data_IF_578710789829
#
_entry.id   IF_578710789829
#
_cell.length_a   1.000
_cell.length_b   1.000
_cell.length_c   1.000
_cell.angle_alpha   90.00
_cell.angle_beta   90.00
_cell.angle_gamma   90.00
#
_symmetry.space_group_name_H-M   'P 1'
#
loop_
_entity.id
_entity.type
_entity.pdbx_description
1 polymer ?
#
# COMPACT_ATOMS: atom_id res chain seq x y z
N UNK A 1 2.35 -28.03 50.05
CA UNK A 1 1.21 -28.24 48.81
C UNK A 1 1.05 -26.76 47.88
N UNK A 2 2.05 -27.00 47.50
CA UNK A 2 2.38 -25.54 46.56
C UNK A 2 1.52 -25.77 44.78
N UNK A 3 0.70 -25.08 44.65
CA UNK A 3 -0.02 -24.92 43.50
C UNK A 3 0.73 -24.26 42.36
N UNK A 4 0.61 -25.51 41.31
CA UNK A 4 1.60 -24.49 39.90
C UNK A 4 0.41 -24.24 39.03
N UNK A 5 0.26 -23.23 38.46
CA UNK A 5 -0.67 -22.68 37.75
C UNK A 5 -0.56 -22.71 36.51
N UNK A 6 -1.08 -23.47 35.01
CA UNK A 6 -0.69 -23.35 33.50
C UNK A 6 -0.55 -22.21 33.14
N UNK A 7 0.56 -22.30 32.46
CA UNK A 7 1.08 -20.72 31.41
C UNK A 7 -0.04 -20.53 30.22
N UNK A 8 -0.72 -19.24 30.29
CA UNK A 8 -1.26 -19.61 29.04
C UNK A 8 -0.64 -18.86 28.01
N UNK A 9 -1.28 -20.06 26.99
CA UNK A 9 -0.98 -19.94 25.52
C UNK A 9 -1.73 -18.59 25.00
N UNK A 10 -0.58 -18.02 24.81
CA UNK A 10 -0.99 -16.34 23.88
C UNK A 10 -1.19 -16.99 22.26
N UNK A 11 -1.91 -17.12 21.81
CA UNK A 11 -2.49 -17.26 20.38
C UNK A 11 -2.35 -15.77 19.89
N UNK A 12 -0.90 -15.43 19.26
CA UNK A 12 -0.81 -14.55 18.27
C UNK A 12 -2.24 -14.02 17.22
N UNK A 13 -2.77 -13.98 17.10
CA UNK A 13 -3.85 -13.94 16.02
C UNK A 13 -2.83 -13.79 14.75
N UNK A 14 -3.23 -14.62 13.82
CA UNK A 14 -2.32 -14.36 12.36
C UNK A 14 -2.82 -13.66 12.04
N UNK A 15 -2.67 -12.62 11.26
CA UNK A 15 -3.04 -11.41 10.72
C UNK A 15 -3.32 -11.66 9.15
N UNK A 16 -3.10 -13.21 8.90
CA UNK A 16 -3.52 -14.01 7.35
C UNK A 16 -4.82 -13.66 6.97
N UNK A 17 -6.03 -13.74 7.88
CA UNK A 17 -7.75 -13.87 8.12
C UNK A 17 -8.23 -12.44 7.48
N UNK A 18 -7.70 -11.27 7.94
CA UNK A 18 -8.52 -9.74 7.30
C UNK A 18 -8.03 -9.50 6.37
N UNK A 19 -6.48 -10.00 5.64
CA UNK A 19 -6.44 -9.73 4.18
C UNK A 19 -7.23 -10.46 3.24
N UNK A 20 -7.58 -11.59 3.76
CA UNK A 20 -8.02 -12.89 2.86
C UNK A 20 -9.82 -12.37 3.10
N UNK A 21 -10.23 -11.81 3.65
CA UNK A 21 -11.76 -10.92 3.55
C UNK A 21 -11.51 -9.91 2.09
N UNK A 22 -10.14 -9.10 2.22
CA UNK A 22 -10.11 -8.33 1.09
C UNK A 22 -10.39 -8.87 -0.37
N UNK A 23 -9.46 -10.18 -0.29
CA UNK A 23 -9.47 -10.83 -1.77
C UNK A 23 -10.41 -11.74 -1.85
N UNK A 24 -11.94 -11.69 -1.12
CA UNK A 24 -12.88 -12.10 -2.48
C UNK A 24 -13.31 -11.32 -3.36
N UNK A 25 -12.40 -10.29 -3.56
CA UNK A 25 -13.15 -9.22 -4.81
C UNK A 25 -11.64 -8.72 -5.28
N UNK A 26 -10.73 -8.94 -5.10
CA UNK A 26 -9.65 -8.48 -5.30
C UNK A 26 -9.21 -8.87 -6.36
N UNK A 27 -8.68 -7.96 -7.63
CA UNK A 27 -7.95 -8.34 -8.91
C UNK A 27 -6.67 -8.23 -9.14
N UNK A 28 -5.90 -9.29 -9.58
CA UNK A 28 -4.47 -8.89 -9.54
C UNK A 28 -3.77 -8.20 -10.79
N UNK A 29 -3.22 -7.32 -10.71
CA UNK A 29 -2.64 -6.31 -11.45
C UNK A 29 -2.01 -7.15 -12.59
N UNK A 30 -1.33 -8.29 -11.98
CA UNK A 30 -0.48 -9.39 -13.02
C UNK A 30 -1.39 -10.12 -13.89
N UNK A 31 -2.69 -10.11 -13.62
CA UNK A 31 -3.60 -11.05 -14.23
C UNK A 31 -4.28 -10.23 -15.40
N UNK A 32 -4.82 -8.83 -14.87
CA UNK A 32 -4.99 -8.29 -16.01
C UNK A 32 -4.18 -7.63 -17.10
N UNK A 33 -3.17 -7.61 -16.89
CA UNK A 33 -2.23 -7.16 -17.78
C UNK A 33 -0.77 -7.56 -17.37
N UNK A 34 0.11 -7.69 -19.05
CA UNK A 34 1.39 -7.61 -18.63
C UNK A 34 2.27 -6.78 -18.06
N UNK A 35 3.59 -7.22 -17.45
CA UNK A 35 4.73 -5.76 -16.41
C UNK A 35 4.91 -5.23 -17.55
N UNK A 36 4.69 -3.91 -17.63
CA UNK A 36 5.42 -3.17 -18.90
C UNK A 36 7.05 -3.68 -18.79
N UNK A 37 7.51 -3.62 -19.86
CA UNK A 37 9.44 -3.74 -19.86
C UNK A 37 10.06 -2.45 -19.51
N UNK A 38 9.68 -1.36 -19.72
CA UNK A 38 9.96 0.01 -18.76
C UNK A 38 9.44 -0.03 -17.57
N UNK A 39 9.22 -0.77 -16.78
CA UNK A 39 8.47 -0.19 -15.37
C UNK A 39 9.79 -0.43 -14.25
N UNK A 40 10.14 1.02 -13.88
CA UNK A 40 11.55 1.44 -13.22
C UNK A 40 11.07 1.07 -11.51
N UNK A 41 11.97 -0.45 -11.32
CA UNK A 41 12.18 -0.70 -9.91
C UNK A 41 12.31 0.66 -9.00
N UNK A 42 12.10 0.77 -7.96
CA UNK A 42 12.51 1.44 -6.88
C UNK A 42 13.01 0.75 -5.56
N UNK A 43 14.07 0.28 -4.82
CA UNK A 43 14.08 -0.56 -3.61
C UNK A 43 14.11 0.79 -2.61
N UNK A 44 13.74 0.64 -2.00
CA UNK A 44 13.51 1.58 -0.47
C UNK A 44 13.29 0.52 1.11
N UNK A 45 14.41 1.34 1.99
CA UNK A 45 14.58 0.47 3.31
C UNK A 45 13.54 1.90 3.85
N UNK A 46 12.70 1.47 4.73
CA UNK A 46 12.23 2.26 5.98
C UNK A 46 12.33 1.52 7.02
N UNK A 47 12.90 1.89 8.11
CA UNK A 47 12.52 1.84 9.74
C UNK A 47 11.27 1.90 10.25
N UNK A 48 11.15 0.77 10.91
CA UNK A 48 9.63 0.44 11.39
C UNK A 48 9.58 1.39 12.05
N UNK A 49 10.41 1.70 12.95
CA UNK A 49 9.74 2.41 14.32
C UNK A 49 9.33 4.13 13.74
N UNK A 50 10.38 4.53 12.50
CA UNK A 50 9.89 5.89 12.05
C UNK A 50 8.68 5.79 11.18
N UNK A 51 8.05 4.42 10.66
CA UNK A 51 7.04 4.57 9.78
C UNK A 51 5.95 4.61 10.97
N UNK A 52 6.30 4.40 11.96
CA UNK A 52 5.10 4.07 12.93
C UNK A 52 5.19 5.18 13.96
N UNK A 53 5.83 6.63 13.92
CA UNK A 53 6.21 7.73 14.66
C UNK A 53 5.57 8.67 13.13
N UNK A 54 5.68 8.16 11.74
CA UNK A 54 4.98 8.85 11.01
C UNK A 54 3.26 8.88 10.54
N UNK A 55 2.93 7.46 11.39
CA UNK A 55 1.70 7.51 11.24
C UNK A 55 0.73 8.11 12.48
N UNK A 56 1.64 8.13 13.57
CA UNK A 56 1.05 8.66 14.73
C UNK A 56 1.07 9.94 14.85
N UNK A 57 1.46 10.72 13.38
CA UNK A 57 0.82 12.03 13.26
C UNK A 57 0.05 12.65 13.16
N UNK A 58 -0.97 11.34 12.74
CA UNK A 58 -2.70 11.99 12.48
C UNK A 58 -3.08 11.98 11.59
N UNK A 59 -3.97 12.14 11.32
CA UNK A 59 -5.13 12.56 9.90
C UNK A 59 -4.53 14.02 9.61
N UNK A 60 -4.42 15.31 10.30
CA UNK A 60 -3.93 16.12 9.47
C UNK A 60 -2.72 16.32 8.54
N UNK A 61 -1.85 15.28 9.22
CA UNK A 61 -0.38 15.13 8.16
C UNK A 61 -0.70 14.18 7.34
N UNK A 62 -1.17 13.19 7.52
CA UNK A 62 -1.58 11.81 6.52
C UNK A 62 -3.02 11.70 5.75
N UNK A 63 -3.41 13.33 5.60
CA UNK A 63 -5.06 13.17 4.83
C UNK A 63 -4.28 13.76 3.42
N UNK A 64 -4.30 11.91 2.47
CA UNK A 64 -4.64 11.94 1.39
C UNK A 64 -5.82 11.88 0.63
N UNK A 65 -5.97 13.06 -0.59
CA UNK A 65 -6.72 13.03 -1.19
C UNK A 65 -6.42 12.42 -2.80
N UNK A 66 -7.21 11.01 -2.76
CA UNK A 66 -7.18 10.68 -4.27
C UNK A 66 -8.75 10.78 -5.20
N UNK A 67 -8.39 11.08 -6.15
CA UNK A 67 -9.29 11.58 -7.44
C UNK A 67 -9.13 10.18 -8.07
N UNK A 68 -10.74 9.50 -8.72
CA UNK A 68 -10.76 8.71 -9.59
C UNK A 68 -10.19 9.29 -11.14
N UNK A 69 -9.50 9.01 -11.81
CA UNK A 69 -9.06 9.41 -13.40
C UNK A 69 -9.74 7.77 -14.01
N UNK A 70 -10.46 8.64 -15.34
CA UNK A 70 -10.89 7.64 -16.07
C UNK A 70 -9.79 7.87 -17.06
N UNK A 71 -9.41 6.64 -17.54
CA UNK A 71 -8.44 6.45 -18.67
C UNK A 71 -9.57 6.96 -19.78
N UNK A 72 -9.48 7.63 -21.17
CA UNK A 72 -9.72 7.67 -22.35
C UNK A 72 -9.31 6.52 -23.39
N UNK A 73 -8.94 5.33 -22.84
CA UNK A 73 -7.96 4.72 -23.68
C UNK A 73 -8.76 2.97 -23.92
N UNK A 74 -8.92 2.44 -25.34
CA UNK A 74 -9.00 1.10 -25.40
C UNK A 74 -8.33 0.05 -24.92
N UNK A 75 -7.93 0.63 -23.69
CA UNK A 75 -7.03 -0.75 -23.18
C UNK A 75 -8.02 -1.28 -21.87
N UNK A 76 -7.81 -2.57 -21.92
CA UNK A 76 -8.35 -3.27 -20.97
C UNK A 76 -7.96 -2.68 -20.20
N UNK A 77 -7.18 -2.40 -19.61
CA UNK A 77 -6.83 -1.58 -17.94
C UNK A 77 -8.16 -0.41 -17.97
N UNK A 78 -8.62 0.34 -19.06
CA UNK A 78 -9.91 1.17 -19.07
C UNK A 78 -10.83 0.39 -17.65
N UNK A 79 -10.85 -0.86 -17.80
CA UNK A 79 -12.43 -0.83 -16.78
C UNK A 79 -11.41 -1.25 -15.55
N UNK A 80 -10.50 -0.88 -15.15
CA UNK A 80 -9.81 -0.63 -13.99
C UNK A 80 -9.92 0.83 -13.31
N UNK A 81 -10.02 1.46 -11.90
CA UNK A 81 -9.77 2.63 -11.77
C UNK A 81 -8.44 3.00 -11.64
N UNK A 82 -7.68 4.43 -12.03
CA UNK A 82 -6.58 5.13 -11.46
C UNK A 82 -7.01 6.23 -10.45
N UNK A 83 -6.30 6.00 -9.14
CA UNK A 83 -6.50 6.86 -8.34
C UNK A 83 -4.91 8.19 -8.48
N UNK A 84 -5.20 9.68 -9.26
CA UNK A 84 -4.10 10.48 -8.35
C UNK A 84 -4.48 11.01 -7.32
N UNK A 85 -3.37 11.11 -6.60
CA UNK A 85 -2.29 11.28 -5.56
C UNK A 85 -2.61 12.68 -5.53
N UNK A 86 -3.30 13.67 -4.44
CA UNK A 86 -3.01 15.04 -4.04
C UNK A 86 -2.61 15.08 -2.91
N UNK A 87 -2.09 16.76 -2.57
CA UNK A 87 -1.96 17.00 -1.31
C UNK A 87 -0.92 16.56 -0.13
N UNK A 88 0.12 15.55 -0.95
CA UNK A 88 1.30 14.59 -0.09
C UNK A 88 1.86 15.43 0.33
N UNK A 89 1.76 15.87 1.97
CA UNK A 89 2.78 16.66 2.67
C UNK A 89 4.15 15.85 3.23
N UNK A 90 5.32 16.77 3.03
CA UNK A 90 6.61 16.40 3.55
C UNK A 90 6.88 15.69 4.55
N UNK A 91 6.21 15.76 5.30
CA UNK A 91 6.35 14.65 6.73
C UNK A 91 5.05 13.80 7.10
N UNK A 92 4.21 13.62 6.03
CA UNK A 92 3.46 12.44 5.61
C UNK A 92 4.12 10.97 5.46
N UNK A 93 2.98 9.92 6.16
CA UNK A 93 3.52 8.54 5.52
C UNK A 93 3.93 8.17 4.18
N UNK A 94 3.18 8.98 2.83
CA UNK A 94 3.06 8.79 1.62
C UNK A 94 4.38 9.13 1.66
N UNK A 95 4.92 10.58 2.02
CA UNK A 95 6.30 11.19 1.17
C UNK A 95 6.95 10.40 2.07
N UNK A 96 7.39 9.49 2.93
CA UNK A 96 7.98 8.75 3.39
C UNK A 96 8.28 7.14 2.26
N UNK A 97 6.94 6.57 1.59
CA UNK A 97 6.71 5.70 1.21
C UNK A 97 7.20 6.13 -0.25
N UNK A 98 7.50 7.43 -0.32
CA UNK A 98 8.20 7.89 -1.73
C UNK A 98 6.95 8.17 -2.98
N UNK A 99 5.92 8.56 -2.12
CA UNK A 99 5.22 8.92 -3.34
C UNK A 99 4.94 10.70 -2.89
N UNK A 100 4.24 11.20 -4.10
CA UNK A 100 4.23 12.56 -4.62
C UNK A 100 2.90 12.93 -5.14
N UNK A 101 2.43 14.53 -5.00
CA UNK A 101 1.37 14.64 -5.50
C UNK A 101 1.53 14.61 -7.05
N UNK A 102 0.61 13.93 -7.42
CA UNK A 102 0.07 13.88 -8.87
C UNK A 102 0.75 12.48 -9.38
N UNK A 103 1.57 11.56 -8.62
CA UNK A 103 0.98 10.17 -8.95
C UNK A 103 0.03 9.42 -9.19
N UNK A 104 0.02 8.43 -10.26
CA UNK A 104 -1.56 7.89 -10.81
C UNK A 104 -0.80 6.51 -9.61
N UNK A 105 -2.41 6.36 -8.47
CA UNK A 105 -1.51 4.79 -7.83
C UNK A 105 -2.53 3.59 -8.66
N UNK A 106 -1.70 2.58 -9.16
CA UNK A 106 -2.62 1.62 -9.54
C UNK A 106 -2.68 0.12 -8.83
N UNK A 107 -1.90 -0.39 -8.19
CA UNK A 107 -1.12 -1.67 -7.35
C UNK A 107 -1.03 -1.10 -6.19
N UNK A 108 -1.39 -2.20 -4.93
CA UNK A 108 -0.57 -2.32 -3.42
C UNK A 108 -0.45 -3.96 -3.40
N UNK A 109 0.62 -4.56 -3.80
CA UNK A 109 1.06 -6.09 -3.37
C UNK A 109 0.47 -7.02 -5.02
N UNK A 110 0.42 -6.06 -5.70
CA UNK A 110 -0.18 -7.12 -7.27
C UNK A 110 -1.29 -6.73 -6.95
N UNK A 111 -2.22 -6.15 -6.44
CA UNK A 111 -3.59 -6.09 -5.94
C UNK A 111 -4.08 -4.52 -6.58
N UNK A 112 -4.73 -4.57 -7.45
CA UNK A 112 -5.90 -3.52 -8.15
C UNK A 112 -6.54 -2.91 -6.75
N UNK A 113 -6.27 -1.52 -6.09
CA UNK A 113 -7.17 -0.25 -5.98
C UNK A 113 -7.78 0.46 -6.71
N UNK A 114 -9.11 -0.44 -6.07
CA UNK A 114 -10.79 0.15 -6.18
C UNK A 114 -11.30 1.18 -5.56
N UNK A 115 -10.52 1.74 -4.43
CA UNK A 115 -10.95 2.45 -3.32
C UNK A 115 -10.10 3.34 -2.57
N UNK A 116 -9.84 4.31 -2.27
CA UNK A 116 -8.86 5.38 -1.73
C UNK A 116 -8.75 4.58 -0.07
N UNK A 117 -10.02 3.85 0.49
CA UNK A 117 -9.97 3.91 1.89
C UNK A 117 -9.20 2.63 1.90
N UNK A 118 -9.33 1.32 0.71
CA UNK A 118 -8.67 0.57 0.82
C UNK A 118 -7.28 0.61 0.71
N UNK A 119 -6.70 1.73 0.42
CA UNK A 119 -5.85 1.74 0.12
C UNK A 119 -4.91 2.23 1.37
N UNK A 120 -5.63 3.30 2.06
CA UNK A 120 -5.22 3.90 3.47
C UNK A 120 -5.05 2.55 4.50
N UNK A 121 -5.77 1.43 4.21
CA UNK A 121 -6.12 0.46 5.26
C UNK A 121 -4.49 -0.44 4.79
N UNK A 122 -4.32 -0.64 3.75
CA UNK A 122 -2.82 -0.82 3.01
C UNK A 122 -1.55 -0.16 3.82
N UNK A 123 -1.73 0.88 3.59
CA UNK A 123 -1.01 1.88 4.38
C UNK A 123 -0.63 1.91 6.32
N UNK A 124 -1.86 1.05 6.64
CA UNK A 124 -1.57 1.62 7.73
C UNK A 124 -1.37 0.16 8.16
N UNK A 125 -1.72 -1.10 7.29
CA UNK A 125 -1.22 -2.43 7.76
C UNK A 125 0.22 -2.51 7.59
N UNK A 126 1.23 -1.76 7.09
CA UNK A 126 2.39 -1.67 6.20
C UNK A 126 3.25 -1.59 8.14
N UNK A 127 2.55 -1.74 9.02
CA UNK A 127 3.51 -1.25 9.84
C UNK A 127 3.82 -3.37 10.52
N UNK A 128 3.16 -3.69 9.95
CA UNK A 128 3.48 -5.48 10.27
C UNK A 128 3.97 -6.31 9.53
N UNK A 129 3.93 -5.43 8.70
CA UNK A 129 4.96 -6.22 7.38
C UNK A 129 6.18 -6.36 7.33
N UNK A 130 7.17 -7.03 6.75
CA UNK A 130 8.33 -6.91 6.30
C UNK A 130 8.38 -6.31 4.41
N UNK A 131 7.88 -6.76 3.84
CA UNK A 131 7.76 -5.87 2.79
C UNK A 131 6.97 -5.88 2.46
N UNK A 132 6.34 -4.66 1.02
CA UNK A 132 4.99 -4.67 0.50
C UNK A 132 5.58 -3.68 -0.93
N UNK A 133 4.78 -3.61 -2.01
CA UNK A 133 4.93 -3.22 -3.05
C UNK A 133 4.16 -2.24 -3.50
N UNK A 134 4.77 -0.99 -4.09
CA UNK A 134 3.11 0.37 -4.74
C UNK A 134 3.53 0.19 -5.91
N UNK A 135 2.61 0.22 -6.83
CA UNK A 135 3.04 0.37 -8.42
C UNK A 135 1.79 1.78 -8.41
N UNK A 136 3.11 2.76 -9.26
CA UNK A 136 2.66 3.80 -10.00
C UNK A 136 2.63 4.15 -11.66
N UNK A 137 1.88 5.73 -11.50
CA UNK A 137 2.62 5.94 -13.00
C UNK A 137 2.98 7.36 -12.59
N UNK A 138 3.99 7.93 -12.95
CA UNK A 138 4.66 9.66 -12.59
C UNK A 138 4.87 9.87 -13.85
N UNK A 139 4.23 10.80 -14.88
CA UNK A 139 4.67 11.72 -15.48
C UNK A 139 4.73 10.73 -17.10
N UNK A 140 3.53 9.57 -16.90
CA UNK A 140 3.82 9.05 -18.07
C UNK A 140 4.50 7.60 -17.70
N UNK A 141 5.53 7.27 -16.69
CA UNK A 141 6.55 6.23 -16.72
C UNK A 141 5.90 5.63 -15.40
N UNK A 142 5.77 4.12 -15.56
CA UNK A 142 5.45 3.13 -14.28
C UNK A 142 6.63 2.50 -13.60
N UNK A 143 6.52 3.39 -12.06
CA UNK A 143 7.63 2.80 -11.18
C UNK A 143 6.91 1.95 -9.88
N UNK A 144 7.40 0.88 -10.31
CA UNK A 144 7.68 0.11 -9.00
C UNK A 144 7.91 0.10 -7.47
N UNK A 145 7.51 0.66 -5.92
CA UNK A 145 8.33 0.91 -5.13
C UNK A 145 8.05 -0.37 -4.97
N UNK A 146 9.80 -0.98 -3.98
CA UNK A 146 9.54 -2.09 -3.36
C UNK A 146 10.08 -1.70 -1.63
N UNK A 147 9.99 -1.76 -1.23
CA UNK A 147 9.48 -1.90 0.03
C UNK A 147 10.26 -2.76 1.02
N UNK A 148 11.36 -2.59 2.08
CA UNK A 148 11.73 -3.60 3.35
C UNK A 148 11.63 -2.74 4.33
N UNK A 149 11.01 -3.38 4.96
CA UNK A 149 10.79 -2.65 6.76
C UNK A 149 11.57 -3.40 7.58
N UNK A 150 12.28 -2.50 8.52
CA UNK A 150 13.36 -2.98 9.09
C UNK A 150 13.26 -2.89 10.83
N UNK A 151 13.72 -3.32 11.59
CA UNK A 151 13.99 -2.43 13.13
C UNK A 151 14.75 -1.53 13.49
#
# INVERSE_FOLDING_TARGET
>A
MLMLLPGGCSTKPKLNSTLRASQRHGVKLSEVRTVPANLLKKRMVISRAEYRKALALGERVNRLRMVQIFARSEDRLSQYPYYRILRVSKNSVYHMLGLRSGDLVMAADDYVIFDPQVFWKFVVLLQYEKSATIEIVRAGRGILFQYQFVD
#
